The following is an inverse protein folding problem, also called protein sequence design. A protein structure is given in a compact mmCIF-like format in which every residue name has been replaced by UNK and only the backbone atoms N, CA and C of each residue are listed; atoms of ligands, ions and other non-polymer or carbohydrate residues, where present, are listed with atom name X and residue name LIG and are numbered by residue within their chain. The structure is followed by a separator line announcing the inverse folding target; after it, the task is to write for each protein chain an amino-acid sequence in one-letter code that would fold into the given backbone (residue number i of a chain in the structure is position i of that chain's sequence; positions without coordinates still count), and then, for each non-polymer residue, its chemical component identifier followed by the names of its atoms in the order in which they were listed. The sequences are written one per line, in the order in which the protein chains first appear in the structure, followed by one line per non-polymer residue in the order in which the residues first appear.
data_IF_721644274835
#
_entry.id   IF_721644274835
#
_cell.length_a   1.000
_cell.length_b   1.000
_cell.length_c   1.000
_cell.angle_alpha   90.00
_cell.angle_beta   90.00
_cell.angle_gamma   90.00
#
_symmetry.space_group_name_H-M   'P 1'
#
loop_
_entity.id
_entity.type
_entity.pdbx_description
1 polymer ?
#
# COMPACT_ATOMS: atom_id res chain seq x y z
N UNK A 1 -68.68 41.49 -20.35
CA UNK A 1 -67.34 41.80 -19.63
C UNK A 1 -67.03 41.10 -18.19
N UNK A 2 -66.22 40.46 -17.76
CA UNK A 2 -65.25 39.58 -16.42
C UNK A 2 -65.92 38.28 -17.28
N UNK A 3 -64.42 37.38 -17.92
CA UNK A 3 -64.15 36.23 -17.90
C UNK A 3 -63.89 36.20 -16.43
N UNK A 4 -64.42 34.54 -15.82
CA UNK A 4 -63.68 34.08 -14.66
C UNK A 4 -63.73 32.31 -15.07
N UNK A 5 -62.55 31.80 -15.85
CA UNK A 5 -62.25 30.96 -15.81
C UNK A 5 -61.47 30.12 -13.92
N UNK A 6 -62.28 29.55 -13.77
CA UNK A 6 -61.70 29.06 -12.39
C UNK A 6 -60.54 27.95 -12.57
N UNK A 7 -59.13 27.88 -12.56
CA UNK A 7 -58.16 27.29 -12.50
C UNK A 7 -58.35 26.35 -11.40
N UNK A 8 -58.50 25.04 -11.12
CA UNK A 8 -57.97 24.23 -10.45
C UNK A 8 -56.53 23.35 -10.80
N UNK A 9 -55.45 24.19 -9.77
CA UNK A 9 -54.22 23.22 -10.11
C UNK A 9 -54.37 21.73 -10.33
N UNK A 10 -53.10 21.15 -10.79
CA UNK A 10 -52.55 20.06 -11.18
C UNK A 10 -52.41 19.50 -9.27
N UNK A 11 -53.15 18.97 -8.80
CA UNK A 11 -52.34 18.03 -7.96
C UNK A 11 -51.06 17.15 -7.65
N UNK A 12 -50.23 18.34 -8.01
CA UNK A 12 -48.97 17.64 -7.86
C UNK A 12 -48.58 17.47 -6.92
N UNK A 13 -48.77 15.68 -6.06
CA UNK A 13 -48.51 15.05 -5.47
C UNK A 13 -46.73 14.79 -5.45
N UNK A 14 -46.50 15.98 -4.57
CA UNK A 14 -45.21 15.66 -4.22
C UNK A 14 -44.88 14.91 -3.41
N UNK A 15 -44.74 13.61 -3.64
CA UNK A 15 -44.01 12.91 -2.60
C UNK A 15 -42.25 12.67 -1.91
N UNK A 16 -42.72 13.97 -1.59
CA UNK A 16 -41.64 14.23 -0.28
C UNK A 16 -40.99 12.80 -0.02
N UNK A 17 -40.09 11.88 -0.48
CA UNK A 17 -39.35 11.00 0.22
C UNK A 17 -38.42 11.98 1.13
N UNK A 18 -39.02 11.93 2.12
CA UNK A 18 -37.92 12.35 3.68
C UNK A 18 -37.32 10.98 3.78
N UNK A 19 -36.13 11.06 2.96
CA UNK A 19 -34.98 10.12 3.26
C UNK A 19 -34.41 11.21 4.89
N UNK A 20 -34.94 10.34 5.56
CA UNK A 20 -34.27 10.68 6.98
C UNK A 20 -32.94 10.03 6.84
N UNK A 21 -31.85 10.00 6.62
CA UNK A 21 -30.69 9.73 6.53
C UNK A 21 -30.49 9.61 7.92
N UNK A 22 -30.18 7.93 8.92
CA UNK A 22 -29.65 8.34 10.09
C UNK A 22 -28.21 9.29 10.11
N UNK A 23 -28.42 10.79 10.92
CA UNK A 23 -27.42 11.62 10.90
C UNK A 23 -26.29 10.45 11.92
N UNK A 24 -25.24 10.10 11.76
CA UNK A 24 -24.70 9.64 12.80
C UNK A 24 -23.61 10.62 13.52
N UNK A 25 -23.73 10.52 14.51
CA UNK A 25 -22.92 11.75 15.31
C UNK A 25 -21.26 11.36 16.04
N UNK A 26 -21.04 10.40 15.05
CA UNK A 26 -19.73 9.65 15.44
C UNK A 26 -18.73 10.43 14.18
N UNK A 27 -17.39 11.45 15.56
CA UNK A 27 -16.75 12.27 14.89
C UNK A 27 -15.35 11.22 14.69
N UNK A 28 -14.81 11.32 13.70
CA UNK A 28 -13.34 11.04 13.39
C UNK A 28 -12.21 11.54 14.68
N UNK A 29 -11.82 11.07 15.27
CA UNK A 29 -10.79 11.21 16.10
C UNK A 29 -9.36 11.38 15.50
N UNK A 30 -8.90 10.22 15.45
CA UNK A 30 -7.74 9.32 14.88
C UNK A 30 -7.90 9.03 13.74
N UNK A 31 -6.80 8.50 12.97
CA UNK A 31 -6.81 7.54 12.10
C UNK A 31 -5.21 7.37 12.02
N UNK A 32 -4.99 5.94 11.74
CA UNK A 32 -3.92 4.96 12.07
C UNK A 32 -4.01 3.79 10.63
N UNK A 33 -2.58 4.16 10.01
CA UNK A 33 -2.41 3.76 8.53
C UNK A 33 -1.50 3.04 8.24
N UNK A 34 -1.48 1.85 8.14
CA UNK A 34 -0.50 0.83 7.75
C UNK A 34 -0.84 0.38 6.29
N UNK A 35 0.13 0.60 5.42
CA UNK A 35 0.17 0.01 3.89
C UNK A 35 1.50 -0.18 3.46
N UNK A 36 1.64 -1.31 2.07
CA UNK A 36 2.06 -1.99 1.72
C UNK A 36 2.96 -0.69 0.92
N UNK A 37 3.78 -0.82 0.50
CA UNK A 37 4.77 -0.38 -0.69
C UNK A 37 3.79 -0.49 -2.05
N UNK A 38 4.01 0.17 -2.66
CA UNK A 38 3.93 0.11 -4.31
C UNK A 38 4.56 -0.99 -5.33
N UNK A 39 3.76 -1.61 -6.21
CA UNK A 39 4.41 -2.18 -7.22
C UNK A 39 6.43 -2.19 -7.52
N UNK A 40 6.90 -3.58 -7.39
CA UNK A 40 8.43 -3.19 -7.13
C UNK A 40 8.87 -4.68 -8.07
N UNK A 41 9.84 -4.34 -8.64
CA UNK A 41 10.75 -5.87 -9.03
C UNK A 41 10.61 -6.95 -8.30
N UNK A 42 11.17 -8.08 -8.39
CA UNK A 42 11.59 -9.55 -7.84
C UNK A 42 12.68 -8.67 -6.90
N UNK A 43 12.07 -9.49 -5.75
CA UNK A 43 13.61 -9.62 -4.79
C UNK A 43 14.51 -10.64 -5.02
N UNK A 44 14.24 -11.33 -5.89
CA UNK A 44 15.22 -13.09 -7.04
C UNK A 44 14.50 -12.98 -7.59
N UNK A 45 15.17 -13.84 -8.78
CA UNK A 45 14.91 -13.86 -9.90
C UNK A 45 15.45 -15.73 -9.95
N UNK A 46 15.19 -16.67 -10.44
CA UNK A 46 15.17 -18.14 -10.61
C UNK A 46 16.01 -18.09 -11.88
N UNK A 47 17.09 -19.11 -12.04
CA UNK A 47 17.81 -19.60 -13.02
C UNK A 47 17.03 -19.47 -14.61
N UNK A 48 16.47 -20.27 -14.67
CA UNK A 48 15.80 -20.18 -15.58
C UNK A 48 14.51 -19.45 -16.24
N UNK A 49 14.09 -18.22 -15.33
CA UNK A 49 13.49 -17.65 -15.16
C UNK A 49 14.11 -16.51 -16.83
N UNK A 50 12.40 -16.65 -18.07
CA UNK A 50 12.97 -16.19 -19.23
C UNK A 50 13.22 -14.06 -19.15
N UNK A 51 12.58 -13.65 -17.93
CA UNK A 51 12.70 -12.41 -17.89
C UNK A 51 13.55 -11.81 -16.72
N UNK A 52 14.27 -12.49 -16.47
CA UNK A 52 15.54 -11.98 -15.33
C UNK A 52 16.28 -10.79 -15.49
N UNK A 53 16.29 -10.54 -16.92
CA UNK A 53 17.32 -8.91 -17.75
C UNK A 53 16.50 -8.20 -17.93
N UNK A 54 14.94 -8.05 -17.65
CA UNK A 54 13.21 -7.07 -18.20
C UNK A 54 13.75 -6.05 -17.20
N UNK A 55 14.32 -5.95 -15.81
CA UNK A 55 14.23 -5.18 -14.79
C UNK A 55 15.11 -4.14 -14.86
N UNK A 56 14.77 -3.12 -15.21
CA UNK A 56 15.74 -1.63 -15.64
C UNK A 56 16.04 -1.29 -14.41
N UNK A 57 15.27 -0.94 -13.36
CA UNK A 57 15.60 -0.44 -12.08
C UNK A 57 16.98 -1.32 -11.35
N UNK A 58 16.36 -2.71 -11.89
CA UNK A 58 17.29 -3.83 -11.00
C UNK A 58 16.15 -4.72 -10.27
N UNK A 59 17.08 -5.67 -10.19
CA UNK A 59 16.28 -6.89 -8.86
C UNK A 59 16.87 -6.11 -7.64
N UNK A 60 16.23 -7.08 -6.18
CA UNK A 60 16.36 -6.60 -5.07
C UNK A 60 14.91 -6.36 -4.56
N UNK A 61 13.81 -6.01 -5.20
CA UNK A 61 13.00 -5.46 -4.93
C UNK A 61 13.00 -3.50 -5.19
N UNK A 62 13.00 -3.49 -6.09
CA UNK A 62 13.03 -1.45 -6.16
C UNK A 62 11.87 -1.51 -6.95
N UNK A 63 11.18 -0.05 -6.14
CA UNK A 63 10.05 0.27 -6.64
C UNK A 63 10.35 0.94 -7.97
N UNK A 64 9.36 0.06 -9.03
CA UNK A 64 8.97 0.72 -9.88
C UNK A 64 7.91 2.31 -10.46
N UNK A 65 8.33 2.37 -11.42
CA UNK A 65 7.43 3.95 -12.07
C UNK A 65 5.73 3.53 -11.74
N UNK A 66 5.38 2.59 -11.93
CA UNK A 66 4.34 1.89 -11.76
C UNK A 66 3.53 1.87 -10.00
N UNK A 67 4.62 1.38 -9.49
CA UNK A 67 4.61 1.39 -7.98
C UNK A 67 5.04 2.72 -7.26
N UNK A 68 5.38 3.92 -8.01
CA UNK A 68 5.41 5.07 -7.60
C UNK A 68 3.94 6.05 -7.77
N UNK A 69 3.24 5.88 -9.35
CA UNK A 69 2.09 6.04 -9.39
C UNK A 69 0.59 5.42 -8.61
N UNK A 70 1.03 4.18 -7.92
CA UNK A 70 0.05 3.20 -7.03
C UNK A 70 0.09 4.10 -5.76
N UNK A 71 1.32 4.85 -5.42
CA UNK A 71 1.44 5.31 -3.86
C UNK A 71 0.81 6.74 -4.38
N UNK A 72 1.62 7.67 -5.10
CA UNK A 72 0.72 8.74 -5.14
C UNK A 72 -1.02 8.67 -5.46
N UNK A 73 -1.81 8.06 -6.71
CA UNK A 73 -3.07 7.88 -6.07
C UNK A 73 -3.07 7.22 -5.39
N UNK A 74 -2.27 6.74 -4.38
CA UNK A 74 -3.07 6.24 -2.74
C UNK A 74 -2.99 7.61 -1.93
N UNK A 75 -2.44 8.55 -2.26
CA UNK A 75 -2.15 9.88 -1.36
C UNK A 75 -3.10 10.40 -2.08
N UNK A 76 -3.50 10.96 -3.42
CA UNK A 76 -5.05 11.43 -3.21
C UNK A 76 -5.96 10.84 -3.15
N UNK A 77 -6.38 9.29 -3.06
CA UNK A 77 -7.44 8.80 -2.27
C UNK A 77 -7.27 9.50 -0.99
N UNK A 78 -6.51 9.29 -0.05
CA UNK A 78 -6.16 10.36 1.33
C UNK A 78 -6.57 11.43 1.35
N UNK A 79 -5.68 12.45 0.66
CA UNK A 79 -6.20 13.49 0.53
C UNK A 79 -8.08 13.86 0.35
N UNK A 80 -8.37 13.08 -0.51
CA UNK A 80 -9.65 13.14 -0.40
C UNK A 80 -10.71 12.78 0.75
N UNK A 81 -10.04 11.94 1.41
CA UNK A 81 -10.69 11.20 2.77
C UNK A 81 -10.33 11.66 3.70
N UNK A 82 -9.34 12.24 4.02
CA UNK A 82 -9.35 13.15 5.08
C UNK A 82 -8.86 14.90 5.31
N UNK A 83 -8.34 15.41 3.78
CA UNK A 83 -7.85 16.93 3.87
C UNK A 83 -9.26 17.57 3.57
N UNK A 84 -10.38 16.71 2.54
CA UNK A 84 -11.43 17.83 1.31
C UNK A 84 -12.29 17.31 2.69
N UNK A 85 -12.48 16.53 3.83
CA UNK A 85 -13.85 16.17 4.62
C UNK A 85 -13.35 17.14 5.69
N UNK A 86 -12.26 17.60 5.76
CA UNK A 86 -11.43 18.86 7.47
C UNK A 86 -11.32 17.96 8.30
N UNK A 87 -10.83 16.57 8.44
CA UNK A 87 -10.27 16.04 9.13
C UNK A 87 -8.90 16.73 10.15
N UNK A 88 -8.14 16.70 8.62
CA UNK A 88 -6.73 17.20 8.88
C UNK A 88 -6.61 18.18 7.66
N UNK A 89 -5.80 19.40 8.63
CA UNK A 89 -5.53 20.36 7.13
C UNK A 89 -5.40 20.82 6.19
N UNK A 90 -5.76 21.27 5.16
CA UNK A 90 -5.04 20.94 3.84
C UNK A 90 -3.55 21.52 3.56
N UNK A 91 -3.12 22.01 4.56
CA UNK A 91 -1.33 22.44 5.09
C UNK A 91 -1.15 21.52 5.77
N UNK A 92 0.42 20.61 5.35
CA UNK A 92 0.88 19.77 5.97
C UNK A 92 1.34 20.15 7.44
N UNK A 93 0.80 19.60 8.34
CA UNK A 93 1.34 19.90 9.99
C UNK A 93 1.66 18.97 10.72
N UNK A 94 3.51 19.39 11.13
CA UNK A 94 3.47 18.05 11.70
C UNK A 94 3.11 17.48 13.01
N UNK A 95 2.20 18.46 13.61
CA UNK A 95 1.13 18.74 14.83
C UNK A 95 0.20 17.70 14.40
N UNK A 96 0.05 17.46 13.11
CA UNK A 96 -1.60 17.14 12.89
C UNK A 96 -1.09 15.44 11.97
N UNK A 97 0.10 15.17 11.43
CA UNK A 97 0.54 14.39 10.66
C UNK A 97 1.28 13.66 10.86
N UNK A 98 2.00 12.78 11.12
CA UNK A 98 2.93 11.94 11.18
C UNK A 98 3.68 10.65 10.39
N UNK A 99 4.96 10.93 10.04
CA UNK A 99 4.82 9.47 8.94
C UNK A 99 6.07 8.60 9.35
N UNK A 100 5.72 7.76 9.37
CA UNK A 100 7.02 6.23 9.75
C UNK A 100 7.00 5.70 8.41
N UNK A 101 8.27 5.07 8.09
CA UNK A 101 8.56 4.36 7.01
C UNK A 101 9.60 3.20 7.72
N UNK A 102 9.60 1.67 7.54
CA UNK A 102 10.64 0.78 7.51
C UNK A 102 11.43 1.59 6.21
N UNK A 103 13.29 1.12 6.81
CA UNK A 103 14.47 1.46 6.30
C UNK A 103 14.78 1.06 4.97
N UNK A 104 14.02 0.34 4.23
CA UNK A 104 14.01 -0.03 3.03
C UNK A 104 13.89 0.97 1.67
N UNK A 105 14.47 0.88 0.88
CA UNK A 105 14.27 1.93 -0.32
C UNK A 105 12.58 2.18 -0.71
N UNK A 106 12.37 0.69 -1.64
CA UNK A 106 10.76 0.67 -1.83
C UNK A 106 9.91 1.24 -1.13
N UNK A 107 9.89 1.52 0.73
CA UNK A 107 8.76 1.90 1.12
C UNK A 107 9.04 3.29 1.33
N UNK A 108 10.11 3.71 1.67
CA UNK A 108 10.77 5.31 1.80
C UNK A 108 10.23 6.06 0.35
N UNK A 109 10.42 5.54 -0.69
CA UNK A 109 10.00 6.00 -1.87
C UNK A 109 8.52 6.00 -2.21
N UNK A 110 7.98 4.86 -1.55
CA UNK A 110 6.53 4.52 -1.77
C UNK A 110 5.81 6.14 -0.50
N UNK A 111 6.01 6.30 0.25
CA UNK A 111 5.68 7.08 1.27
C UNK A 111 6.16 8.26 0.58
N UNK A 112 7.50 8.71 -0.20
CA UNK A 112 7.48 10.34 -0.59
C UNK A 112 6.41 10.18 -2.20
N UNK A 113 6.31 9.53 -2.77
CA UNK A 113 5.19 9.59 -3.93
C UNK A 113 3.89 9.18 -3.05
N UNK A 114 3.32 9.02 -2.15
CA UNK A 114 2.15 9.30 -1.53
C UNK A 114 2.03 10.44 -0.91
N UNK A 115 3.45 11.31 -0.16
CA UNK A 115 3.07 12.03 0.35
C UNK A 115 2.82 13.60 -1.01
N UNK A 116 3.17 13.39 -1.87
CA UNK A 116 3.10 14.35 -3.34
C UNK A 116 2.01 14.29 -3.54
N UNK A 117 1.11 13.05 -3.67
CA UNK A 117 -0.06 12.76 -3.54
C UNK A 117 -1.51 13.57 -2.40
N UNK A 118 -1.02 13.46 -1.20
CA UNK A 118 -1.74 13.68 -0.38
C UNK A 118 -1.22 15.21 0.09
N UNK A 119 -0.37 15.96 0.13
CA UNK A 119 0.23 16.69 -0.09
C UNK A 119 0.93 17.77 -0.58
N UNK A 120 0.41 18.26 -2.12
CA UNK A 120 0.79 19.33 -2.88
C UNK A 120 0.86 20.68 -2.43
N UNK A 121 2.10 20.87 -2.45
CA UNK A 121 2.45 22.75 -1.39
C UNK A 121 1.08 23.71 -1.69
N UNK A 122 0.66 24.61 -0.88
CA UNK A 122 -0.29 25.49 -1.06
C UNK A 122 0.17 26.22 -0.22
N UNK A 123 -0.35 27.97 -0.78
CA UNK A 123 0.18 28.77 0.22
C UNK A 123 1.28 29.27 0.71
N UNK A 124 1.68 29.10 2.17
CA UNK A 124 2.79 29.43 2.51
C UNK A 124 3.49 28.35 2.46
N UNK A 125 3.13 27.05 1.96
CA UNK A 125 4.13 25.67 1.44
C UNK A 125 4.71 25.62 0.57
N UNK A 126 4.57 26.91 -0.68
CA UNK A 126 5.06 27.20 -1.74
C UNK A 126 6.38 27.49 -1.45
N UNK A 127 7.30 27.03 -1.97
CA UNK A 127 9.03 27.19 -1.60
C UNK A 127 10.30 27.56 -2.84
N UNK A 128 10.50 28.48 -3.07
CA UNK A 128 11.06 29.19 -3.95
C UNK A 128 10.18 29.38 -5.41
N UNK A 129 11.11 29.54 -6.34
CA UNK A 129 10.20 30.62 -7.32
C UNK A 129 10.71 29.60 -8.47
N UNK A 130 10.70 28.22 -8.12
CA UNK A 130 11.14 27.59 -9.89
C UNK A 130 9.69 26.61 -10.04
N UNK A 131 9.56 25.65 -11.05
CA UNK A 131 7.97 24.75 -11.01
C UNK A 131 8.03 24.05 -9.84
N UNK A 132 9.11 22.90 -9.70
CA UNK A 132 9.20 21.96 -8.31
C UNK A 132 8.92 22.60 -6.79
N UNK A 133 8.93 23.86 -6.50
CA UNK A 133 8.55 24.32 -5.73
C UNK A 133 7.00 24.29 -5.75
N UNK A 134 6.77 24.50 -6.55
CA UNK A 134 5.02 24.82 -6.76
C UNK A 134 4.00 23.56 -6.74
N UNK A 135 4.82 21.99 -7.08
CA UNK A 135 4.00 20.96 -7.42
C UNK A 135 4.56 20.29 -6.14
N UNK A 136 5.38 20.40 -5.45
CA UNK A 136 6.42 19.30 -4.10
C UNK A 136 6.61 19.90 -3.27
N UNK A 137 6.63 19.44 -2.23
CA UNK A 137 7.59 19.89 -1.12
C UNK A 137 8.07 18.78 0.10
N UNK A 138 8.85 19.43 0.74
CA UNK A 138 9.59 17.76 1.44
C UNK A 138 8.91 17.86 2.88
N UNK A 139 8.67 16.43 2.98
CA UNK A 139 7.85 16.04 4.41
C UNK A 139 8.51 15.24 4.97
N UNK A 140 9.07 15.99 6.15
CA UNK A 140 9.60 14.27 6.87
C UNK A 140 9.12 13.20 7.00
N UNK A 141 9.68 11.53 6.48
CA UNK A 141 9.82 10.34 6.90
C UNK A 141 10.35 10.28 7.99
N UNK A 142 10.22 9.74 9.53
CA UNK A 142 10.54 9.05 10.42
C UNK A 142 11.00 6.99 9.79
N UNK A 143 12.52 6.59 9.96
CA UNK A 143 12.80 5.39 9.89
C UNK A 143 13.95 4.92 10.63
N UNK A 144 14.02 3.84 10.77
CA UNK A 144 15.42 3.07 12.01
C UNK A 144 15.94 1.82 10.74
N UNK A 145 17.08 1.83 11.01
CA UNK A 145 17.55 0.60 10.45
C UNK A 145 16.52 -0.71 10.23
N UNK A 146 16.84 -1.66 9.39
CA UNK A 146 15.68 -2.36 8.99
C UNK A 146 15.98 -3.37 10.38
N UNK A 147 17.08 -3.83 10.68
CA UNK A 147 17.32 -5.03 11.88
C UNK A 147 17.18 -4.00 13.43
N UNK A 148 16.97 -2.92 13.33
CA UNK A 148 16.41 -2.27 14.39
C UNK A 148 14.98 -1.79 14.07
N UNK A 149 14.39 -2.33 13.63
CA UNK A 149 12.84 -2.11 13.34
C UNK A 149 11.94 -3.29 13.86
N UNK A 150 11.55 -2.98 14.91
CA UNK A 150 10.26 -4.10 15.74
C UNK A 150 9.04 -3.70 15.28
N UNK A 151 8.62 -2.84 14.74
CA UNK A 151 7.33 -2.15 14.63
C UNK A 151 6.60 -2.57 13.18
N UNK A 152 7.97 -2.38 11.85
CA UNK A 152 7.60 -2.49 10.27
C UNK A 152 8.37 -3.70 10.15
N UNK A 153 9.24 -4.16 10.70
CA UNK A 153 10.09 -5.18 10.36
C UNK A 153 10.81 -6.28 11.46
N UNK A 154 9.65 -6.71 12.28
CA UNK A 154 9.56 -7.65 13.28
C UNK A 154 10.55 -8.61 13.11
N UNK A 155 10.68 -9.06 11.73
CA UNK A 155 10.78 -10.59 11.68
C UNK A 155 12.53 -10.45 11.17
N UNK A 156 13.30 -8.95 10.82
CA UNK A 156 14.44 -8.75 11.21
C UNK A 156 14.85 -8.01 12.07
N UNK A 157 14.47 -7.86 13.20
CA UNK A 157 14.84 -7.00 14.25
C UNK A 157 15.53 -8.01 14.82
N UNK A 158 17.19 -7.43 14.93
CA UNK A 158 18.20 -8.11 15.85
C UNK A 158 17.94 -8.67 17.19
N UNK A 159 17.95 -9.79 17.76
CA UNK A 159 18.12 -10.23 19.55
C UNK A 159 16.75 -10.11 19.82
N UNK A 160 15.50 -11.01 18.92
CA UNK A 160 14.60 -11.41 19.71
C UNK A 160 14.00 -12.77 19.63
N UNK A 161 14.52 -13.50 20.70
CA UNK A 161 14.77 -14.83 21.29
C UNK A 161 13.37 -15.71 21.41
N UNK A 162 12.07 -14.42 21.93
CA UNK A 162 11.06 -14.73 21.58
C UNK A 162 10.38 -14.82 20.60
N UNK A 163 11.06 -14.42 19.29
CA UNK A 163 10.33 -14.65 17.72
C UNK A 163 10.96 -15.81 17.36
N UNK A 164 11.91 -16.34 17.98
CA UNK A 164 12.75 -17.47 17.17
C UNK A 164 12.09 -18.74 17.56
N UNK A 165 11.68 -18.90 19.53
CA UNK A 165 10.92 -19.82 19.92
C UNK A 165 9.58 -19.82 19.15
N UNK A 166 8.72 -19.10 18.59
CA UNK A 166 7.49 -19.13 18.26
C UNK A 166 7.51 -19.55 17.01
N UNK A 167 8.88 -19.13 16.43
CA UNK A 167 8.29 -19.45 14.82
C UNK A 167 9.18 -21.22 14.76
N UNK A 168 10.03 -21.41 15.99
CA UNK A 168 10.42 -22.77 16.55
C UNK A 168 8.78 -23.85 16.65
N UNK A 169 8.30 -23.33 17.31
CA UNK A 169 7.19 -24.01 18.07
C UNK A 169 6.03 -23.88 16.90
N UNK A 170 5.80 -23.10 15.90
CA UNK A 170 5.03 -23.21 15.03
C UNK A 170 5.41 -24.34 13.98
N UNK A 171 6.29 -24.13 13.75
CA UNK A 171 7.02 -25.19 12.96
C UNK A 171 7.03 -26.91 13.54
N UNK A 172 6.78 -26.97 14.43
CA UNK A 172 6.64 -28.00 15.30
C UNK A 172 4.91 -28.90 15.56
N UNK A 173 3.97 -27.79 15.12
CA UNK A 173 3.01 -27.73 14.85
C UNK A 173 2.21 -29.08 14.12
N UNK A 174 1.11 -29.45 14.44
CA UNK A 174 0.99 -30.81 13.83
C UNK A 174 0.49 -30.61 12.69
N UNK A 175 -0.48 -29.52 12.18
CA UNK A 175 -0.88 -29.13 11.20
C UNK A 175 -0.04 -28.32 10.37
N UNK A 176 1.22 -27.54 10.22
CA UNK A 176 2.16 -26.95 9.84
C UNK A 176 2.80 -28.47 8.93
N UNK A 177 3.07 -29.47 9.86
CA UNK A 177 3.82 -30.61 9.97
C UNK A 177 2.97 -31.46 8.60
N UNK A 178 1.57 -31.94 8.49
CA UNK A 178 0.70 -32.05 8.13
C UNK A 178 1.08 -31.60 6.06
N UNK A 179 0.83 -29.88 6.52
CA UNK A 179 1.25 -29.68 5.15
C UNK A 179 2.00 -29.70 4.33
N UNK A 180 3.11 -29.75 5.22
CA UNK A 180 3.88 -29.44 4.46
C UNK A 180 5.13 -30.79 4.02
N UNK A 181 4.58 -31.90 4.84
CA UNK A 181 4.78 -33.69 4.53
C UNK A 181 3.84 -34.17 3.48
N UNK A 182 2.79 -33.56 3.25
CA UNK A 182 1.97 -33.92 2.37
C UNK A 182 2.70 -33.97 0.91
N UNK A 183 1.66 -34.95 0.01
CA UNK A 183 2.51 -35.54 -1.54
C UNK A 183 2.25 -34.15 -2.25
N UNK A 184 1.01 -33.27 -1.76
CA UNK A 184 0.74 -32.12 -2.87
C UNK A 184 1.99 -30.96 -2.34
N UNK A 185 2.19 -31.12 -1.57
CA UNK A 185 3.65 -30.15 -1.25
C UNK A 185 4.78 -30.46 -1.44
N UNK A 186 5.05 -32.18 -1.49
CA UNK A 186 6.38 -32.45 -2.14
C UNK A 186 6.00 -32.10 -3.47
N UNK A 187 5.55 -32.79 -4.21
CA UNK A 187 5.24 -32.70 -5.56
C UNK A 187 5.40 -31.53 -6.48
N UNK A 188 4.48 -30.50 -5.32
CA UNK A 188 4.86 -28.92 -5.81
C UNK A 188 6.45 -28.43 -5.75
N UNK A 189 7.05 -28.73 -4.44
CA UNK A 189 8.30 -27.96 -4.23
C UNK A 189 9.23 -29.23 -5.69
N UNK A 190 8.80 -30.53 -5.87
CA UNK A 190 9.61 -30.84 -6.99
C UNK A 190 9.74 -30.51 -8.20
N UNK A 191 7.97 -30.36 -8.71
CA UNK A 191 7.97 -29.51 -9.86
C UNK A 191 8.36 -28.26 -10.34
N UNK A 192 8.56 -27.51 -8.94
CA UNK A 192 8.93 -25.78 -9.26
C UNK A 192 10.45 -26.03 -9.08
N UNK A 193 11.10 -26.67 -8.13
CA UNK A 193 12.69 -27.49 -8.17
C UNK A 193 13.22 -27.50 -9.69
N UNK A 194 12.26 -28.37 -10.09
CA UNK A 194 12.77 -28.71 -11.67
C UNK A 194 12.88 -27.46 -12.36
N UNK A 195 12.12 -26.97 -12.84
CA UNK A 195 11.65 -25.80 -13.83
C UNK A 195 11.89 -24.30 -13.41
N UNK A 196 12.72 -24.12 -11.58
CA UNK A 196 13.53 -23.06 -11.43
C UNK A 196 14.55 -23.41 -11.81
N UNK A 197 15.41 -24.30 -11.62
CA UNK A 197 16.52 -24.77 -11.43
C UNK A 197 17.20 -24.19 -10.11
N UNK A 198 15.94 -24.55 -8.95
CA UNK A 198 16.63 -24.06 -7.39
C UNK A 198 16.07 -25.23 -6.89
N UNK A 199 17.18 -25.48 -5.71
CA UNK A 199 16.30 -26.65 -4.41
C UNK A 199 15.59 -25.98 -4.36
N UNK A 200 13.88 -25.68 -3.91
CA UNK A 200 12.91 -25.13 -3.11
C UNK A 200 12.33 -26.53 -1.65
N UNK A 201 12.51 -25.38 -0.89
CA UNK A 201 11.86 -25.76 0.66
C UNK A 201 10.49 -24.64 0.71
N UNK A 202 9.60 -25.05 1.46
CA UNK A 202 8.84 -24.24 2.09
C UNK A 202 9.36 -23.24 2.72
N UNK A 203 10.30 -22.63 2.85
CA UNK A 203 10.37 -21.76 3.40
C UNK A 203 11.25 -21.01 2.43
N UNK A 204 11.56 -21.03 1.77
CA UNK A 204 11.91 -19.94 0.07
C UNK A 204 11.28 -20.16 -1.27
N UNK A 205 9.84 -20.94 -1.62
CA UNK A 205 9.46 -21.57 -2.82
C UNK A 205 8.66 -20.44 -2.77
N UNK A 206 8.37 -19.29 -2.20
CA UNK A 206 7.71 -17.89 -2.05
C UNK A 206 8.63 -16.86 -3.36
N UNK A 207 9.44 -17.37 -3.52
CA UNK A 207 10.67 -16.50 -4.08
C UNK A 207 9.94 -16.52 -5.93
N UNK A 208 9.87 -17.71 -6.03
CA UNK A 208 9.32 -17.87 -7.42
C UNK A 208 7.77 -17.65 -7.96
N UNK A 209 7.17 -17.64 -6.70
CA UNK A 209 5.50 -16.84 -6.83
C UNK A 209 5.98 -15.23 -6.91
N UNK A 210 6.69 -14.17 -5.98
CA UNK A 210 7.04 -13.08 -6.09
C UNK A 210 7.48 -12.84 -7.38
N UNK A 211 8.86 -13.51 -8.01
CA UNK A 211 9.27 -13.45 -9.41
C UNK A 211 8.25 -13.17 -10.20
N UNK A 212 7.62 -14.27 -10.50
CA UNK A 212 6.63 -14.30 -11.59
C UNK A 212 4.81 -13.39 -11.23
N UNK A 213 4.61 -13.42 -10.16
CA UNK A 213 3.67 -12.25 -9.64
C UNK A 213 4.26 -10.32 -10.52
N UNK A 214 5.57 -10.15 -9.95
CA UNK A 214 5.99 -9.46 -10.20
C UNK A 214 5.81 -8.71 -11.69
N UNK A 215 6.59 -10.10 -12.32
CA UNK A 215 6.50 -9.83 -14.00
C UNK A 215 5.36 -9.83 -14.45
N UNK A 216 4.31 -10.31 -13.92
CA UNK A 216 2.61 -10.35 -14.30
C UNK A 216 2.15 -8.90 -14.29
N UNK A 217 2.42 -8.05 -12.88
CA UNK A 217 2.03 -6.66 -12.63
C UNK A 217 2.73 -5.84 -13.46
N UNK A 218 4.12 -6.26 -13.77
CA UNK A 218 4.59 -5.26 -14.31
C UNK A 218 5.32 -4.92 -15.82
N UNK A 219 5.26 -6.37 -16.72
CA UNK A 219 5.76 -6.42 -17.58
C UNK A 219 4.89 -6.76 -18.75
N UNK A 220 3.80 -7.17 -18.51
CA UNK A 220 2.72 -7.39 -19.04
C UNK A 220 1.67 -7.16 -19.28
N UNK A 221 1.68 -5.61 -18.71
CA UNK A 221 0.57 -4.55 -18.99
C UNK A 221 1.17 -3.10 -18.62
#
# INVERSE_FOLDING_TARGET
MTHGTLWIPLCTLCVLLLVTGVQSDDELIMSNLVYRHGARSPIAVYPTDPYKHHWKDGIGGRLTQRGMQMEYDLGKFLKTRYVDTKFVSPQYLHTQVTIRSSGVDRCLQSAEAQLAGLYPPSDWQIWGDDELGKVWQPIPIQTVPDDEDPVLRPENTKNCPGYDDLMEEMQKDEAYQERINSDETKDLLKYMSLHSGWNLTVDNMWIIYDAVKSEVNILLF
#
